data_IF_757806858856
#
_entry.id   IF_757806858856
#
_cell.length_a   1.000
_cell.length_b   1.000
_cell.length_c   1.000
_cell.angle_alpha   90.00
_cell.angle_beta   90.00
_cell.angle_gamma   90.00
#
_symmetry.space_group_name_H-M   'P 1'
#
loop_
_entity.id
_entity.type
_entity.pdbx_description
1 polymer ?
#
# COMPACT_ATOMS: atom_id res chain seq x y z
N UNK A 1 4.49 -21.19 34.48
CA UNK A 1 6.24 -21.21 33.85
C UNK A 1 6.19 -20.42 33.43
N UNK A 2 7.48 -19.35 33.90
CA UNK A 2 8.10 -18.26 32.78
C UNK A 2 8.57 -18.78 31.82
N UNK A 3 8.39 -18.73 30.36
CA UNK A 3 9.57 -19.71 29.80
C UNK A 3 10.25 -18.54 28.91
N UNK A 4 11.87 -18.48 30.01
CA UNK A 4 12.98 -17.75 29.34
C UNK A 4 12.84 -18.04 27.76
N UNK A 5 12.87 -17.08 27.22
CA UNK A 5 13.56 -17.18 25.73
C UNK A 5 14.77 -17.11 25.92
N UNK A 6 15.62 -18.04 25.81
CA UNK A 6 17.18 -18.33 26.03
C UNK A 6 17.81 -17.81 24.94
N UNK A 7 17.42 -17.81 23.81
CA UNK A 7 18.11 -17.77 22.69
C UNK A 7 17.51 -16.37 22.11
N UNK A 8 16.74 -15.22 21.91
CA UNK A 8 16.30 -13.97 21.98
C UNK A 8 17.38 -12.99 22.66
N UNK A 9 17.75 -12.26 22.03
CA UNK A 9 18.61 -10.68 22.37
C UNK A 9 17.86 -10.01 23.10
N UNK A 10 18.28 -9.10 24.00
CA UNK A 10 17.75 -8.44 25.24
C UNK A 10 16.58 -7.52 24.17
N UNK A 11 17.24 -6.79 23.22
CA UNK A 11 17.43 -5.73 22.81
C UNK A 11 15.89 -5.91 22.02
N UNK A 12 15.73 -7.08 21.17
CA UNK A 12 14.91 -7.88 20.13
C UNK A 12 13.62 -7.69 21.44
N UNK A 13 13.66 -8.45 22.55
CA UNK A 13 12.53 -8.53 23.58
C UNK A 13 12.02 -7.45 23.75
N UNK A 14 12.95 -6.30 24.10
CA UNK A 14 12.14 -4.64 24.42
C UNK A 14 11.76 -4.40 23.24
N UNK A 15 12.06 -4.33 22.00
CA UNK A 15 11.25 -3.87 21.17
C UNK A 15 10.10 -4.35 20.82
N UNK A 16 9.87 -5.84 20.87
CA UNK A 16 9.07 -6.67 20.74
C UNK A 16 7.87 -6.34 21.26
N UNK A 17 8.07 -5.55 22.94
CA UNK A 17 7.66 -5.93 23.57
C UNK A 17 7.07 -4.21 23.91
N UNK A 18 7.77 -3.03 23.19
CA UNK A 18 7.06 -1.80 22.88
C UNK A 18 6.19 -1.54 21.66
N UNK A 19 6.51 -2.56 20.52
CA UNK A 19 5.46 -2.83 19.07
C UNK A 19 4.37 -3.82 19.69
N UNK A 20 4.09 -4.31 20.70
CA UNK A 20 3.08 -5.46 21.27
C UNK A 20 2.23 -5.17 22.08
N UNK A 21 2.70 -3.61 22.86
CA UNK A 21 2.25 -3.03 24.05
C UNK A 21 2.30 -3.96 25.40
N UNK A 22 3.05 -4.82 25.48
CA UNK A 22 3.48 -5.86 26.51
C UNK A 22 4.22 -5.80 27.23
N UNK A 23 3.54 -6.21 28.70
CA UNK A 23 5.09 -5.72 29.95
C UNK A 23 5.90 -6.85 29.94
N UNK A 24 6.06 -8.07 29.14
CA UNK A 24 6.79 -9.18 29.71
C UNK A 24 7.15 -9.76 27.92
N UNK A 25 8.36 -10.28 27.68
CA UNK A 25 8.48 -10.96 26.82
C UNK A 25 7.57 -12.13 26.33
N UNK A 26 7.21 -12.98 27.04
CA UNK A 26 5.89 -13.96 26.63
C UNK A 26 5.14 -13.95 26.52
N UNK A 27 4.57 -12.61 26.98
CA UNK A 27 3.41 -12.07 26.49
C UNK A 27 3.64 -11.48 24.97
N UNK A 28 4.49 -10.95 24.88
CA UNK A 28 5.05 -10.19 23.67
C UNK A 28 4.64 -11.31 22.51
N UNK A 29 5.73 -12.28 22.99
CA UNK A 29 5.50 -13.34 21.53
C UNK A 29 4.34 -14.49 21.32
N UNK A 30 3.83 -14.74 22.51
CA UNK A 30 2.57 -14.98 22.24
C UNK A 30 1.73 -14.03 21.55
N UNK A 31 1.34 -12.91 22.04
CA UNK A 31 0.51 -11.67 20.87
C UNK A 31 0.95 -11.96 19.59
N UNK A 32 2.65 -11.62 19.50
CA UNK A 32 2.87 -11.29 17.81
C UNK A 32 2.29 -12.72 17.34
N UNK A 33 2.50 -14.58 18.13
CA UNK A 33 2.30 -15.48 16.91
C UNK A 33 1.00 -15.34 16.87
N UNK A 34 0.08 -14.62 17.53
CA UNK A 34 -1.58 -14.80 17.66
C UNK A 34 -1.85 -14.11 16.22
N UNK A 35 -1.14 -12.26 16.12
CA UNK A 35 -1.39 -11.30 15.21
C UNK A 35 -0.91 -11.73 13.81
N UNK A 36 0.75 -13.08 13.92
CA UNK A 36 1.08 -13.40 12.56
C UNK A 36 0.59 -13.57 11.67
N UNK A 37 -0.30 -14.58 11.67
CA UNK A 37 -1.39 -15.07 10.37
C UNK A 37 -2.19 -14.29 9.74
N UNK A 38 -2.68 -13.28 10.50
CA UNK A 38 -3.40 -12.29 10.37
C UNK A 38 -2.96 -10.85 9.38
N UNK A 39 -1.81 -10.64 10.15
CA UNK A 39 -0.79 -9.61 9.32
C UNK A 39 -0.25 -10.20 8.43
N UNK A 40 0.30 -11.12 7.93
CA UNK A 40 0.55 -12.00 6.92
C UNK A 40 -0.35 -11.51 6.05
N UNK A 41 -1.91 -12.12 6.36
CA UNK A 41 -2.56 -11.79 5.25
C UNK A 41 -2.85 -10.33 5.06
N UNK A 42 -2.77 -9.54 6.12
CA UNK A 42 -3.78 -8.25 5.09
C UNK A 42 -2.80 -7.81 4.51
N UNK A 43 -1.08 -7.89 4.66
CA UNK A 43 -0.04 -7.01 4.45
C UNK A 43 -0.12 -7.69 2.94
N UNK A 44 -0.45 -9.16 2.35
CA UNK A 44 -0.47 -9.78 1.05
C UNK A 44 -2.21 -9.03 0.58
N UNK A 45 -2.98 -8.60 1.35
CA UNK A 45 -4.11 -8.21 0.24
C UNK A 45 -3.87 -6.77 0.33
N UNK A 46 -3.05 -5.43 0.77
CA UNK A 46 -2.72 -4.66 0.95
C UNK A 46 -1.91 -4.72 -0.21
N UNK A 47 -1.10 -5.47 -0.35
CA UNK A 47 0.13 -5.64 -1.70
C UNK A 47 -0.70 -5.39 -3.08
N UNK A 48 -1.80 -6.43 -2.88
CA UNK A 48 -3.03 -6.90 -3.81
C UNK A 48 -3.50 -5.51 -4.27
N UNK A 49 -4.02 -4.82 -3.23
CA UNK A 49 -4.59 -3.44 -3.52
C UNK A 49 -3.98 -2.53 -4.14
N UNK A 50 -2.91 -2.41 -3.52
CA UNK A 50 -2.12 -1.04 -3.96
C UNK A 50 -1.74 -1.37 -5.65
N UNK A 51 -1.35 -2.96 -5.98
CA UNK A 51 -1.12 -3.02 -7.26
C UNK A 51 -2.28 -2.28 -8.45
N UNK A 52 -3.72 -2.64 -7.73
CA UNK A 52 -4.93 -2.79 -8.18
C UNK A 52 -5.03 -1.40 -8.69
N UNK A 53 -4.58 0.00 -7.76
CA UNK A 53 -4.79 1.13 -7.31
C UNK A 53 -3.62 1.81 -8.55
N UNK A 54 -2.34 1.19 -8.81
CA UNK A 54 -1.80 1.35 -9.72
C UNK A 54 -2.22 1.73 -11.17
N UNK A 55 -2.68 0.33 -11.18
CA UNK A 55 -3.19 0.14 -12.56
C UNK A 55 -4.28 1.31 -13.02
N UNK A 56 -5.32 0.93 -12.06
CA UNK A 56 -6.31 2.47 -12.03
C UNK A 56 -5.70 3.76 -12.64
N UNK A 57 -4.79 4.12 -11.79
CA UNK A 57 -4.57 5.23 -11.94
C UNK A 57 -3.61 5.38 -13.27
N UNK A 58 -3.02 4.70 -13.61
CA UNK A 58 -2.69 4.18 -15.12
C UNK A 58 -3.60 4.32 -16.09
N UNK A 59 -4.45 3.55 -15.78
CA UNK A 59 -5.59 3.70 -17.39
C UNK A 59 -6.49 5.38 -16.84
N UNK A 60 -6.43 5.37 -16.15
CA UNK A 60 -7.03 7.08 -15.78
C UNK A 60 -6.55 8.28 -16.05
N UNK A 61 -4.84 8.29 -16.09
CA UNK A 61 -3.90 8.98 -16.98
C UNK A 61 -4.07 8.76 -18.27
N UNK A 62 -4.02 7.63 -19.22
CA UNK A 62 -4.54 7.23 -20.58
C UNK A 62 -5.62 8.04 -20.92
N UNK A 63 -6.54 8.05 -20.03
CA UNK A 63 -7.83 8.49 -20.23
C UNK A 63 -8.04 10.01 -20.45
N UNK A 64 -7.43 10.14 -18.86
CA UNK A 64 -6.80 11.95 -19.58
C UNK A 64 -6.46 12.63 -20.64
N UNK A 65 -5.06 11.95 -21.04
CA UNK A 65 -4.12 12.27 -21.94
C UNK A 65 -4.68 11.81 -23.17
N UNK A 66 -5.49 11.07 -23.34
CA UNK A 66 -6.64 10.79 -25.43
C UNK A 66 -7.57 11.89 -24.98
N UNK A 67 -8.29 12.58 -24.00
CA UNK A 67 -9.07 13.48 -23.93
C UNK A 67 -8.63 14.61 -24.94
N UNK A 68 -7.36 15.10 -23.46
CA UNK A 68 -6.30 16.03 -24.23
C UNK A 68 -6.09 16.30 -25.71
N UNK A 69 -5.71 14.99 -25.90
CA UNK A 69 -5.22 14.95 -27.34
C UNK A 69 -6.78 15.28 -28.51
N UNK A 70 -7.67 14.53 -28.17
CA UNK A 70 -8.72 14.72 -28.72
C UNK A 70 -9.62 16.12 -28.69
N UNK A 71 -9.22 16.80 -27.65
CA UNK A 71 -9.85 18.23 -27.43
C UNK A 71 -8.82 19.25 -28.15
N UNK A 72 -7.58 19.26 -28.22
CA UNK A 72 -6.60 19.96 -29.48
C UNK A 72 -6.94 19.43 -30.87
N UNK A 73 -6.86 18.47 -31.37
CA UNK A 73 -7.59 18.06 -32.77
C UNK A 73 -8.67 18.82 -33.24
N UNK A 74 -9.53 18.61 -32.00
CA UNK A 74 -10.92 19.23 -32.49
C UNK A 74 -10.67 20.63 -32.23
N UNK A 75 -10.04 21.47 -31.51
CA UNK A 75 -9.94 22.71 -31.67
C UNK A 75 -9.09 23.35 -33.05
N UNK A 76 -8.39 22.44 -33.24
CA UNK A 76 -7.41 23.04 -34.90
C UNK A 76 -8.34 22.38 -35.94
N UNK A 77 -9.31 21.63 -35.83
CA UNK A 77 -10.00 21.42 -36.80
C UNK A 77 -10.87 22.66 -36.86
N UNK A 78 -11.94 23.48 -35.57
CA UNK A 78 -12.85 24.23 -35.18
C UNK A 78 -12.49 25.51 -35.97
N UNK A 79 -10.92 25.82 -35.31
CA UNK A 79 -10.30 27.63 -35.49
C UNK A 79 -9.76 27.62 -37.29
N UNK A 80 -9.53 25.92 -38.21
CA UNK A 80 -9.13 25.89 -39.54
C UNK A 80 -10.27 26.33 -40.52
N UNK A 81 -11.80 25.85 -40.22
CA UNK A 81 -12.82 26.52 -40.07
C UNK A 81 -13.06 27.75 -40.12
N UNK A 82 -13.24 28.52 -38.96
CA UNK A 82 -13.06 29.89 -38.86
C UNK A 82 -12.33 31.03 -39.20
N UNK A 83 -11.32 30.63 -40.43
CA UNK A 83 -9.86 30.92 -40.74
C UNK A 83 -10.64 31.22 -42.86
N UNK A 84 -11.66 30.00 -42.68
CA UNK A 84 -11.97 30.20 -44.24
C UNK A 84 -13.06 31.02 -44.68
N UNK A 85 -13.75 31.47 -43.53
CA UNK A 85 -14.79 32.05 -44.16
C UNK A 85 -14.42 33.63 -43.85
#
# INVERSE_FOLDING_TARGET
>A
MLIKITDADSDFVEKLKSLTSKNTGAKAYAHAAECYGMYVTANALAVLEIDQLKDEVSRLRAVIEGARSAAALLLEKTGQLDLLD
#
